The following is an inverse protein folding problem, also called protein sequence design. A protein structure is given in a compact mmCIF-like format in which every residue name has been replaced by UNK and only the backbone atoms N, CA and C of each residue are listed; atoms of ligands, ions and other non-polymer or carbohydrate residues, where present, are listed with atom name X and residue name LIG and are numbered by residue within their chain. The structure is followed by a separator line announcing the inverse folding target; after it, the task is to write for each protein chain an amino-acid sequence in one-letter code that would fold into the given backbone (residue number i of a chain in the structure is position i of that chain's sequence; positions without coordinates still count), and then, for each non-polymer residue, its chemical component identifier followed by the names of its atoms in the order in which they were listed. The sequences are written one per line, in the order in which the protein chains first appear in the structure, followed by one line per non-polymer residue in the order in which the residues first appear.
data_IF_190063593782
#
_entry.id   IF_190063593782
#
_cell.length_a   1.000
_cell.length_b   1.000
_cell.length_c   1.000
_cell.angle_alpha   90.00
_cell.angle_beta   90.00
_cell.angle_gamma   90.00
#
_symmetry.space_group_name_H-M   'P 1'
#
loop_
_entity.id
_entity.type
_entity.pdbx_description
1 polymer ?
#
# COMPACT_ATOMS: atom_id res chain seq x y z
N UNK A 1 -24.61 -9.07 -9.25
CA UNK A 1 -24.41 -8.02 -8.38
C UNK A 1 -23.30 -7.04 -8.70
N UNK A 2 -24.26 -6.02 -8.26
CA UNK A 2 -23.48 -4.50 -9.23
C UNK A 2 -22.23 -4.46 -8.40
N UNK A 3 -21.86 -3.79 -8.81
CA UNK A 3 -19.64 -3.35 -8.52
C UNK A 3 -20.11 -2.30 -8.77
N UNK A 4 -19.82 -1.42 -8.09
CA UNK A 4 -19.06 -0.16 -8.01
C UNK A 4 -17.52 0.48 -7.92
N UNK A 5 -17.27 1.45 -8.90
CA UNK A 5 -15.78 1.54 -8.71
C UNK A 5 -15.98 3.15 -8.32
N UNK A 6 -14.97 3.41 -6.93
CA UNK A 6 -15.40 4.59 -6.74
C UNK A 6 -13.18 5.44 -7.20
N UNK A 7 -13.44 6.91 -7.18
CA UNK A 7 -12.26 7.38 -7.05
C UNK A 7 -11.54 7.60 -6.00
N UNK A 8 -10.65 6.78 -5.47
CA UNK A 8 -10.55 7.03 -3.79
C UNK A 8 -9.84 8.77 -3.41
N UNK A 9 -10.08 8.82 -2.44
CA UNK A 9 -10.59 10.59 -1.77
C UNK A 9 -9.38 10.17 -0.55
N UNK A 10 -8.89 9.06 -0.56
CA UNK A 10 -7.04 9.43 0.32
C UNK A 10 -6.10 10.00 -0.55
N UNK A 11 -5.75 11.16 0.35
CA UNK A 11 -4.61 12.40 -0.08
C UNK A 11 -3.39 11.82 -0.77
N UNK A 12 -3.50 12.15 -2.25
CA UNK A 12 -1.73 12.12 -2.50
C UNK A 12 -2.63 10.63 -3.75
N UNK A 13 -3.76 9.99 -3.54
CA UNK A 13 -4.03 8.63 -4.15
C UNK A 13 -4.33 8.79 -5.64
N UNK A 14 -3.52 8.44 -6.72
CA UNK A 14 -3.97 8.30 -8.28
C UNK A 14 -4.23 7.59 -8.80
N UNK A 15 -3.87 6.20 -8.49
CA UNK A 15 -3.99 5.05 -8.85
C UNK A 15 -5.38 5.33 -9.28
N UNK A 16 -5.64 4.27 -10.69
CA UNK A 16 -7.09 3.53 -10.99
C UNK A 16 -7.10 2.32 -10.75
N UNK A 17 -8.09 1.77 -10.19
CA UNK A 17 -8.40 0.28 -9.79
C UNK A 17 -8.71 -0.71 -10.81
N UNK A 18 -9.35 -0.43 -11.81
CA UNK A 18 -10.06 -0.93 -12.80
C UNK A 18 -9.30 -0.30 -14.41
N UNK A 19 -8.82 -0.74 -15.59
CA UNK A 19 -8.89 -0.55 -16.93
C UNK A 19 -9.88 -0.99 -17.33
N UNK A 20 -10.46 0.08 -18.59
CA UNK A 20 -11.33 -0.32 -19.39
C UNK A 20 -10.96 -1.97 -19.82
N UNK A 21 -9.76 -2.43 -20.17
CA UNK A 21 -9.96 -3.60 -20.92
C UNK A 21 -9.72 -4.37 -19.92
N UNK A 22 -9.96 -4.52 -18.58
CA UNK A 22 -10.16 -5.29 -18.05
C UNK A 22 -11.51 -5.78 -17.46
N UNK A 23 -12.53 -4.74 -17.98
CA UNK A 23 -13.99 -4.96 -17.74
C UNK A 23 -14.40 -6.12 -18.30
N UNK A 24 -13.89 -6.70 -19.39
CA UNK A 24 -14.80 -7.91 -19.85
C UNK A 24 -14.50 -8.94 -19.29
N UNK A 25 -13.44 -9.02 -18.71
CA UNK A 25 -13.21 -10.41 -17.56
C UNK A 25 -14.29 -10.16 -16.33
N UNK A 26 -15.20 -9.42 -16.57
CA UNK A 26 -16.37 -9.54 -15.05
C UNK A 26 -17.77 -9.68 -15.86
N UNK A 27 -18.49 -10.84 -14.93
CA UNK A 27 -19.46 -11.25 -15.40
C UNK A 27 -20.72 -10.52 -14.41
N UNK A 28 -20.23 -8.83 -13.65
CA UNK A 28 -21.01 -8.49 -12.95
C UNK A 28 -21.01 -7.10 -13.58
N UNK A 29 -22.57 -6.83 -13.43
CA UNK A 29 -22.94 -4.80 -14.01
C UNK A 29 -21.72 -4.11 -13.22
N UNK A 30 -20.82 -3.36 -13.92
CA UNK A 30 -19.91 -2.46 -13.49
C UNK A 30 -20.47 -0.93 -13.26
N UNK A 31 -20.15 -0.56 -12.32
CA UNK A 31 -20.29 0.78 -12.53
C UNK A 31 -19.55 1.76 -12.06
N UNK A 32 -19.46 3.20 -12.63
CA UNK A 32 -17.91 3.89 -12.44
C UNK A 32 -18.33 5.30 -12.15
N UNK A 33 -17.48 6.08 -10.79
CA UNK A 33 -18.02 6.91 -10.81
C UNK A 33 -17.41 8.24 -11.93
N UNK A 34 -17.85 8.81 -11.89
CA UNK A 34 -17.98 9.88 -12.90
C UNK A 34 -16.31 10.48 -12.83
N UNK A 35 -15.30 10.73 -14.05
CA UNK A 35 -14.09 10.77 -13.61
C UNK A 35 -13.09 9.53 -13.37
N UNK A 36 -13.11 8.84 -12.97
CA UNK A 36 -12.99 7.50 -12.16
C UNK A 36 -11.23 7.21 -12.83
N UNK A 37 -11.32 7.75 -14.33
CA UNK A 37 -9.91 7.23 -14.97
C UNK A 37 -9.31 8.74 -15.64
N UNK A 38 -9.67 9.43 -14.93
CA UNK A 38 -9.07 10.77 -15.31
C UNK A 38 -7.29 11.16 -14.69
N UNK A 39 -7.44 10.54 -13.79
CA UNK A 39 -5.87 10.78 -13.59
C UNK A 39 -4.72 10.54 -14.18
N UNK A 40 -5.27 9.06 -14.88
CA UNK A 40 -4.58 8.12 -16.08
C UNK A 40 -4.74 8.98 -17.52
N UNK A 41 -5.26 9.64 -18.17
CA UNK A 41 -5.85 10.42 -19.21
C UNK A 41 -7.10 9.76 -19.65
N UNK A 42 -7.59 8.29 -18.89
CA UNK A 42 -8.82 8.14 -18.89
C UNK A 42 -10.07 8.74 -18.95
N UNK A 43 -10.67 8.40 -20.30
CA UNK A 43 -12.33 9.11 -20.34
C UNK A 43 -13.38 8.27 -19.94
N UNK A 44 -14.44 9.27 -19.22
CA UNK A 44 -15.62 7.84 -19.23
C UNK A 44 -16.08 7.65 -20.01
N UNK A 45 -16.36 7.64 -21.26
CA UNK A 45 -16.77 7.76 -22.73
C UNK A 45 -15.70 5.85 -23.12
N UNK A 46 -14.63 5.52 -22.43
CA UNK A 46 -13.78 4.62 -22.59
C UNK A 46 -14.51 3.55 -21.62
N UNK A 47 -14.76 3.84 -20.63
CA UNK A 47 -15.78 2.80 -19.56
C UNK A 47 -16.93 2.37 -20.05
N UNK A 48 -17.51 3.64 -20.81
CA UNK A 48 -18.81 3.13 -21.74
C UNK A 48 -18.96 2.75 -22.91
N UNK A 49 -17.60 2.60 -23.52
CA UNK A 49 -17.50 1.51 -24.50
C UNK A 49 -17.37 -0.02 -24.10
N UNK A 50 -17.11 -0.40 -23.07
CA UNK A 50 -16.68 -1.69 -22.68
C UNK A 50 -18.05 -2.10 -21.83
N UNK A 51 -18.97 -1.55 -21.55
CA UNK A 51 -20.77 -1.60 -20.82
C UNK A 51 -20.76 -1.46 -19.39
N UNK A 52 -19.91 -0.47 -18.88
CA UNK A 52 -20.08 0.59 -17.87
C UNK A 52 -21.23 1.22 -17.61
N UNK A 53 -21.40 1.37 -16.56
CA UNK A 53 -22.60 2.66 -16.25
C UNK A 53 -21.74 3.73 -15.46
N UNK A 54 -21.74 5.06 -16.10
CA UNK A 54 -21.17 5.88 -15.33
C UNK A 54 -22.43 6.75 -14.75
N UNK A 55 -21.94 7.02 -13.05
CA UNK A 55 -22.38 7.17 -11.99
C UNK A 55 -22.10 8.22 -11.05
N UNK A 56 -22.81 9.52 -10.70
CA UNK A 56 -21.93 10.30 -9.88
C UNK A 56 -21.81 9.41 -8.71
N UNK A 57 -20.91 9.64 -7.76
CA UNK A 57 -20.66 9.23 -6.20
C UNK A 57 -21.37 8.82 -5.40
N UNK A 58 -22.49 9.51 -5.16
CA UNK A 58 -23.27 9.30 -4.39
C UNK A 58 -24.82 8.30 -4.84
N UNK A 59 -24.77 8.15 -6.18
CA UNK A 59 -25.82 7.13 -6.88
C UNK A 59 -24.85 5.80 -7.27
N UNK A 60 -23.66 5.40 -6.82
CA UNK A 60 -23.00 4.24 -6.77
C UNK A 60 -23.29 3.80 -5.52
N UNK A 61 -23.14 4.59 -4.44
CA UNK A 61 -23.32 4.09 -3.36
C UNK A 61 -24.78 3.95 -2.92
N UNK A 62 -25.91 4.54 -3.45
CA UNK A 62 -27.48 3.94 -3.75
C UNK A 62 -27.67 2.54 -4.09
N UNK A 63 -26.89 2.31 -5.56
CA UNK A 63 -27.71 1.63 -6.50
C UNK A 63 -26.69 0.23 -6.27
N UNK A 64 -25.25 0.14 -5.90
CA UNK A 64 -24.09 -0.80 -6.29
C UNK A 64 -24.79 -1.84 -4.76
N UNK A 65 -24.46 -2.79 -4.72
CA UNK A 65 -24.34 -3.95 -3.81
C UNK A 65 -23.03 -3.48 -2.95
N UNK A 66 -22.09 -3.60 -4.20
CA UNK A 66 -20.61 -3.84 -3.29
C UNK A 66 -20.02 -2.65 -4.17
N UNK A 67 -19.10 -1.81 -3.11
CA UNK A 67 -18.18 -0.66 -3.44
C UNK A 67 -16.58 -1.26 -3.28
N UNK A 68 -15.75 -0.84 -4.52
CA UNK A 68 -14.18 -0.69 -4.61
C UNK A 68 -14.39 0.50 -4.21
N UNK A 69 -13.22 0.38 -2.87
CA UNK A 69 -12.26 1.63 -2.91
C UNK A 69 -11.18 1.11 -2.74
N UNK A 70 -10.19 1.90 -3.44
CA UNK A 70 -8.38 1.35 -3.58
C UNK A 70 -7.94 1.36 -2.19
N UNK A 71 -8.21 2.78 -1.53
CA UNK A 71 -7.72 2.92 -0.26
C UNK A 71 -9.11 2.79 0.46
N UNK A 72 -8.95 3.05 2.04
CA UNK A 72 -10.09 2.90 2.90
C UNK A 72 -11.02 4.17 2.59
N UNK A 73 -12.08 4.14 3.19
CA UNK A 73 -12.73 4.87 2.69
C UNK A 73 -12.82 6.34 3.75
N UNK A 74 -12.74 7.43 3.24
CA UNK A 74 -12.76 8.72 4.13
C UNK A 74 -14.16 9.10 4.72
N UNK A 75 -14.52 9.87 5.91
CA UNK A 75 -15.68 10.27 6.91
C UNK A 75 -16.34 10.87 5.95
N UNK A 76 -16.39 11.74 5.14
CA UNK A 76 -16.71 12.36 3.78
C UNK A 76 -18.38 10.83 3.26
N UNK A 77 -17.55 9.98 3.23
CA UNK A 77 -18.26 8.89 2.89
C UNK A 77 -19.23 7.96 3.44
N UNK A 78 -19.17 8.27 4.84
CA UNK A 78 -19.62 7.06 5.61
C UNK A 78 -21.07 7.36 5.79
N UNK A 79 -21.64 8.79 5.63
CA UNK A 79 -23.10 8.83 5.34
C UNK A 79 -23.83 7.97 4.04
N UNK A 80 -22.78 7.77 2.98
CA UNK A 80 -23.46 6.78 1.99
C UNK A 80 -23.81 5.57 2.24
N UNK A 81 -22.83 4.53 3.10
CA UNK A 81 -22.68 3.87 3.35
C UNK A 81 -24.21 3.23 3.98
N UNK A 82 -24.59 1.77 2.96
CA UNK A 82 -25.86 1.10 3.43
C UNK A 82 -25.60 0.05 4.24
N UNK A 83 -26.49 -0.33 5.18
CA UNK A 83 -26.57 -1.66 6.24
C UNK A 83 -26.73 -2.90 5.22
N UNK A 84 -25.30 -3.23 5.34
CA UNK A 84 -25.29 -4.46 4.90
C UNK A 84 -24.48 -4.61 3.66
N UNK A 85 -24.10 -3.10 3.10
CA UNK A 85 -23.59 -3.22 2.04
C UNK A 85 -21.71 -3.75 1.92
N UNK A 86 -21.47 -4.58 0.67
CA UNK A 86 -20.13 -4.47 0.40
C UNK A 86 -19.27 -3.53 0.28
N UNK A 87 -17.77 -3.52 1.10
CA UNK A 87 -16.95 -2.67 0.91
C UNK A 87 -15.46 -4.22 0.54
N UNK A 88 -15.18 -3.28 -0.76
CA UNK A 88 -13.40 -4.13 -1.24
C UNK A 88 -12.76 -3.46 -1.33
N UNK A 89 -11.31 -3.44 -0.61
CA UNK A 89 -10.10 -2.52 -0.85
C UNK A 89 -9.07 -3.34 0.16
N UNK A 90 -8.11 -2.39 -0.09
CA UNK A 90 -7.02 -2.30 1.14
C UNK A 90 -7.43 -1.09 2.19
N UNK A 91 -7.76 -1.90 2.88
CA UNK A 91 -8.76 -1.23 4.40
C UNK A 91 -7.87 -1.46 5.73
N UNK A 92 -6.92 -1.82 5.32
CA UNK A 92 -5.74 -2.25 6.98
C UNK A 92 -6.55 -2.26 8.27
N UNK A 93 -7.40 -3.22 8.76
CA UNK A 93 -8.11 -3.45 9.41
C UNK A 93 -7.19 -3.75 10.85
N UNK A 94 -5.60 -3.89 11.08
CA UNK A 94 -5.16 -3.90 12.31
C UNK A 94 -4.14 -2.73 12.29
N UNK A 95 -4.18 -1.82 11.82
CA UNK A 95 -3.61 -0.40 11.52
C UNK A 95 -4.56 0.71 11.26
N UNK A 96 -4.27 1.29 10.69
CA UNK A 96 -4.90 2.88 10.03
C UNK A 96 -6.82 2.68 9.52
N UNK A 97 -7.13 1.27 9.42
CA UNK A 97 -8.29 1.00 9.33
C UNK A 97 -9.15 0.92 10.85
N UNK A 98 -8.59 0.94 11.72
CA UNK A 98 -8.70 0.14 12.86
C UNK A 98 -9.98 0.70 13.28
N UNK A 99 -10.33 2.06 13.20
CA UNK A 99 -11.11 2.74 14.21
C UNK A 99 -12.32 2.61 12.96
N UNK A 100 -12.54 2.56 11.74
CA UNK A 100 -13.69 2.84 10.46
C UNK A 100 -14.00 0.86 11.10
N UNK A 101 -13.67 0.01 11.00
CA UNK A 101 -13.94 -1.33 11.79
C UNK A 101 -14.50 -1.42 12.88
N UNK A 102 -14.22 -0.78 14.25
CA UNK A 102 -15.03 -0.67 15.55
C UNK A 102 -15.72 0.12 15.51
N UNK A 103 -16.09 1.17 14.52
CA UNK A 103 -17.23 2.05 14.65
C UNK A 103 -18.73 1.72 13.42
N UNK A 104 -17.85 2.26 12.03
CA UNK A 104 -18.49 2.32 11.22
C UNK A 104 -19.13 0.77 10.47
N UNK A 105 -17.97 0.31 10.24
CA UNK A 105 -18.13 -1.21 10.13
C UNK A 105 -18.89 -1.98 10.33
N UNK A 106 -19.18 -2.11 12.08
CA UNK A 106 -19.96 -2.85 12.80
C UNK A 106 -21.11 -2.02 13.50
N UNK A 107 -21.70 -0.68 13.03
CA UNK A 107 -22.95 -0.04 13.06
C UNK A 107 -23.44 -0.55 11.84
N UNK A 108 -23.09 -0.16 10.64
CA UNK A 108 -24.09 -0.87 9.73
C UNK A 108 -23.75 -2.21 9.30
N UNK A 109 -22.77 -2.86 9.65
CA UNK A 109 -23.09 -4.36 9.40
C UNK A 109 -22.14 -4.73 8.15
N UNK A 110 -21.60 -4.42 7.66
CA UNK A 110 -20.82 -3.86 6.38
C UNK A 110 -20.32 -5.27 5.98
N UNK A 111 -19.70 -5.75 5.06
CA UNK A 111 -19.45 -7.16 4.55
C UNK A 111 -18.14 -6.35 4.50
N UNK A 112 -16.59 -6.38 4.13
CA UNK A 112 -15.58 -5.99 3.82
C UNK A 112 -14.94 -7.36 3.69
N UNK A 113 -14.89 -7.33 2.51
CA UNK A 113 -12.94 -8.12 1.75
C UNK A 113 -12.26 -7.02 1.37
N UNK A 114 -11.20 -7.27 3.02
CA UNK A 114 -9.69 -6.68 2.70
C UNK A 114 -8.88 -7.49 1.95
N UNK A 115 -8.28 -6.87 1.16
CA UNK A 115 -7.30 -7.15 0.53
C UNK A 115 -5.91 -7.16 0.99
N UNK A 116 -5.62 -6.67 2.19
CA UNK A 116 -4.06 -6.81 2.65
C UNK A 116 -4.19 -8.20 2.99
N UNK A 117 -5.28 -9.07 3.47
CA UNK A 117 -5.42 -10.10 3.63
C UNK A 117 -6.30 -11.23 3.26
N UNK A 118 -6.04 -11.07 1.90
CA UNK A 118 -6.78 -11.88 0.72
C UNK A 118 -5.52 -12.92 0.07
N UNK A 119 -5.91 -14.42 0.53
CA UNK A 119 -5.05 -15.40 0.16
C UNK A 119 -5.92 -16.31 -0.97
N UNK A 120 -4.99 -17.49 -1.20
CA UNK A 120 -5.92 -18.32 -2.32
C UNK A 120 -6.30 -19.53 -1.58
N UNK A 121 -5.81 -19.41 -0.64
CA UNK A 121 -7.09 -20.48 0.67
C UNK A 121 -7.54 -19.93 1.55
N UNK A 122 -8.85 -20.84 1.79
CA UNK A 122 -9.77 -20.70 3.23
C UNK A 122 -9.26 -21.74 4.24
N UNK A 123 -9.25 -21.99 5.38
CA UNK A 123 -8.20 -22.97 6.51
C UNK A 123 -9.86 -22.99 7.13
N UNK A 124 -10.57 -24.19 7.10
CA UNK A 124 -12.05 -24.30 7.80
C UNK A 124 -11.59 -25.72 8.93
N UNK A 125 -11.64 -25.62 9.97
CA UNK A 125 -10.88 -26.49 10.84
C UNK A 125 -9.63 -27.16 10.09
N UNK A 126 -9.40 -28.52 10.12
CA UNK A 126 -9.01 -29.08 9.41
C UNK A 126 -8.39 -29.23 7.72
N UNK A 127 -9.53 -28.86 7.14
CA UNK A 127 -10.12 -28.35 5.56
C UNK A 127 -9.38 -27.26 5.04
N UNK A 128 -8.85 -27.35 4.19
CA UNK A 128 -8.00 -26.34 3.12
C UNK A 128 -8.90 -26.11 1.99
N UNK A 129 -9.68 -25.00 1.59
CA UNK A 129 -10.21 -25.20 0.57
C UNK A 129 -9.34 -23.70 -0.55
N UNK A 130 -8.56 -23.92 -1.68
CA UNK A 130 -8.29 -23.51 -2.43
C UNK A 130 -9.00 -22.75 -2.89
N UNK A 131 -9.04 -21.00 -3.50
CA UNK A 131 -9.14 -20.44 -4.19
C UNK A 131 -8.87 -20.52 -5.71
N UNK A 132 -9.30 -20.71 -6.63
CA UNK A 132 -8.10 -20.79 -7.62
C UNK A 132 -8.07 -19.05 -8.75
N UNK A 133 -9.05 -18.72 -8.57
CA UNK A 133 -9.25 -17.48 -8.57
C UNK A 133 -8.13 -16.02 -8.09
N UNK A 134 -7.94 -16.28 -7.32
CA UNK A 134 -6.61 -15.43 -6.31
C UNK A 134 -5.44 -15.89 -6.92
N UNK A 135 -4.50 -15.08 -7.43
CA UNK A 135 -3.43 -16.00 -7.50
C UNK A 135 -2.43 -15.66 -6.73
N UNK A 136 -1.77 -16.56 -6.39
CA UNK A 136 -1.06 -17.02 -5.22
C UNK A 136 0.12 -16.07 -4.85
N UNK A 137 0.50 -14.86 -5.89
CA UNK A 137 1.26 -14.34 -5.54
C UNK A 137 0.99 -12.41 -5.22
N UNK A 138 -0.66 -12.30 -5.51
CA UNK A 138 -1.41 -11.34 -5.23
C UNK A 138 -0.73 -10.30 -4.30
N UNK A 139 -0.35 -10.73 -2.75
CA UNK A 139 0.06 -9.67 -1.74
C UNK A 139 1.39 -9.53 -1.90
N UNK A 140 2.19 -10.97 -2.39
CA UNK A 140 3.43 -10.51 -2.67
C UNK A 140 4.10 -9.86 -3.75
N UNK A 141 3.02 -9.22 -4.97
CA UNK A 141 3.61 -8.61 -6.34
C UNK A 141 2.94 -7.13 -5.68
N UNK A 142 2.27 -6.76 -4.77
CA UNK A 142 2.19 -5.92 -4.32
C UNK A 142 2.92 -4.87 -3.31
N UNK A 143 3.55 -5.43 -2.12
CA UNK A 143 4.47 -5.17 -1.57
C UNK A 143 5.22 -4.92 -2.03
N UNK A 144 6.05 -5.95 -3.00
CA UNK A 144 6.97 -5.80 -3.43
C UNK A 144 7.57 -5.16 -4.71
N UNK A 145 6.39 -4.45 -5.40
CA UNK A 145 6.23 -3.16 -5.91
C UNK A 145 6.18 -1.75 -5.62
N UNK A 146 5.56 -1.76 -4.56
CA UNK A 146 5.75 -1.03 -2.95
C UNK A 146 6.99 -0.77 -2.48
N UNK A 147 7.88 -1.87 -2.18
CA UNK A 147 9.63 -1.76 -1.83
C UNK A 147 10.12 -0.71 -2.97
N UNK A 148 9.99 -0.95 -4.67
CA UNK A 148 10.38 -0.45 -5.74
C UNK A 148 10.52 0.99 -5.33
N UNK A 149 8.87 1.04 -5.73
CA UNK A 149 8.28 2.81 -6.09
C UNK A 149 8.61 3.62 -4.53
N UNK A 150 9.23 3.15 -2.96
CA UNK A 150 9.38 3.69 -1.91
C UNK A 150 11.05 4.41 -2.35
N UNK A 151 11.28 3.14 -2.21
CA UNK A 151 13.02 3.66 -2.81
C UNK A 151 13.33 4.82 -3.96
N UNK A 152 12.86 4.24 -4.81
CA UNK A 152 12.64 5.20 -6.07
C UNK A 152 11.90 6.53 -5.88
N UNK A 153 11.42 6.81 -5.59
CA UNK A 153 10.37 8.15 -5.12
C UNK A 153 11.76 8.70 -3.97
N UNK A 154 11.89 8.42 -2.91
CA UNK A 154 12.75 8.55 -2.29
C UNK A 154 14.47 9.43 -3.06
N UNK A 155 14.89 8.53 -3.58
CA UNK A 155 16.31 8.63 -4.80
C UNK A 155 15.94 9.89 -5.12
N UNK A 156 14.58 10.10 -6.16
CA UNK A 156 14.94 10.95 -7.22
C UNK A 156 14.19 12.36 -5.95
N UNK A 157 13.36 12.53 -5.17
CA UNK A 157 13.46 13.64 -4.28
C UNK A 157 14.56 14.00 -3.64
N UNK A 158 15.01 12.99 -3.14
CA UNK A 158 16.54 13.43 -2.58
C UNK A 158 17.72 14.34 -3.73
N UNK A 159 17.13 13.60 -4.89
CA UNK A 159 18.52 14.01 -5.95
C UNK A 159 19.28 13.10 -5.83
N UNK A 160 19.26 12.30 -5.63
CA UNK A 160 21.08 10.88 -5.56
C UNK A 160 20.42 10.07 -6.44
N UNK A 161 21.47 9.74 -7.45
CA UNK A 161 21.84 8.96 -7.84
C UNK A 161 22.74 7.86 -7.63
N UNK A 162 22.21 6.47 -7.17
CA UNK A 162 23.14 5.40 -6.51
C UNK A 162 23.69 4.86 -7.52
N UNK A 163 25.23 4.18 -7.34
CA UNK A 163 26.12 3.63 -8.14
C UNK A 163 26.80 2.66 -7.19
N UNK A 164 27.58 1.88 -7.91
CA UNK A 164 28.48 0.85 -7.20
C UNK A 164 29.31 0.94 -5.70
N UNK A 165 29.47 2.63 -5.74
CA UNK A 165 30.40 2.88 -4.38
C UNK A 165 29.23 3.54 -3.24
N UNK A 166 27.60 3.23 -3.22
CA UNK A 166 27.12 3.42 -2.43
C UNK A 166 26.59 2.41 -1.37
N UNK A 167 26.77 2.35 -0.27
CA UNK A 167 26.48 1.27 0.78
C UNK A 167 25.14 1.51 1.33
N UNK A 168 24.40 0.27 1.26
CA UNK A 168 23.30 0.52 1.47
C UNK A 168 22.71 -0.71 2.50
N UNK A 169 22.25 0.09 3.94
CA UNK A 169 21.17 -1.38 4.48
C UNK A 169 19.75 -1.68 3.98
N UNK A 170 19.85 -3.06 3.85
CA UNK A 170 18.02 -3.29 3.79
C UNK A 170 17.95 -4.11 4.89
N UNK A 171 16.46 -3.43 5.93
CA UNK A 171 16.05 -3.56 7.57
C UNK A 171 15.03 -4.69 6.73
N UNK A 172 15.26 -6.37 7.10
CA UNK A 172 14.56 -7.15 6.92
C UNK A 172 14.71 -8.44 5.60
N UNK A 173 13.39 -9.04 5.27
CA UNK A 173 13.63 -9.74 4.06
C UNK A 173 11.93 -9.70 3.42
N UNK A 174 11.51 -9.44 4.50
CA UNK A 174 9.90 -9.35 3.71
C UNK A 174 9.88 -8.81 2.01
N UNK A 175 8.77 -8.87 1.82
CA UNK A 175 8.63 -8.35 0.21
C UNK A 175 9.04 -7.29 -0.23
N UNK A 176 8.58 -6.05 0.55
CA UNK A 176 8.86 -4.67 0.94
C UNK A 176 10.24 -4.15 0.43
N UNK A 177 10.89 -5.33 1.47
CA UNK A 177 12.90 -4.99 1.87
C UNK A 177 13.38 -5.45 0.23
N UNK A 178 12.61 -6.68 -0.24
CA UNK A 178 13.00 -7.86 -1.81
C UNK A 178 12.79 -6.88 -2.79
N UNK A 179 11.69 -5.60 -2.67
CA UNK A 179 11.54 -4.93 -3.78
C UNK A 179 12.43 -4.13 -3.79
N UNK A 180 12.48 -3.35 -2.93
CA UNK A 180 14.34 -2.25 -2.66
C UNK A 180 15.30 -2.76 -3.10
N UNK A 181 15.60 -3.85 -2.29
CA UNK A 181 16.57 -4.72 -2.89
C UNK A 181 16.45 -4.76 -4.58
N UNK A 182 15.72 -5.14 -4.98
CA UNK A 182 16.08 -5.45 -6.49
C UNK A 182 15.80 -4.06 -7.42
N UNK A 183 15.34 -3.22 -6.99
CA UNK A 183 15.79 -1.55 -7.17
C UNK A 183 16.91 -1.47 -7.12
N UNK A 184 17.56 -1.09 -5.89
CA UNK A 184 18.83 -0.64 -5.45
C UNK A 184 20.06 -1.59 -6.27
N UNK A 185 20.04 -2.91 -6.64
CA UNK A 185 20.77 -3.67 -6.76
C UNK A 185 21.02 -3.63 -8.84
N UNK A 186 19.97 -2.99 -9.34
CA UNK A 186 20.05 -2.93 -11.05
C UNK A 186 21.57 -1.70 -10.75
N UNK A 187 21.40 -0.83 -9.99
CA UNK A 187 22.70 0.27 -9.64
C UNK A 187 24.03 -0.63 -9.44
N UNK A 188 23.91 -1.60 -9.29
CA UNK A 188 25.28 -2.26 -8.70
C UNK A 188 26.06 -1.68 -7.23
N UNK A 189 24.63 -1.23 -6.42
CA UNK A 189 24.60 -0.87 -5.29
C UNK A 189 25.71 -2.02 -4.24
N UNK A 190 26.49 -1.60 -3.14
CA UNK A 190 26.90 -2.61 -2.31
C UNK A 190 25.69 -2.45 -1.14
N UNK A 191 25.25 -3.63 -1.56
CA UNK A 191 23.82 -3.72 -0.23
C UNK A 191 24.41 -5.12 0.43
N UNK A 192 24.43 -4.91 1.86
CA UNK A 192 23.55 -5.55 2.51
C UNK A 192 22.40 -5.96 3.55
N UNK A 193 21.75 -6.91 3.61
CA UNK A 193 20.40 -6.96 4.32
C UNK A 193 20.97 -7.48 5.73
N UNK A 194 19.75 -7.16 7.01
CA UNK A 194 20.08 -7.40 8.19
C UNK A 194 18.60 -8.02 8.99
N UNK A 195 18.86 -8.82 9.43
CA UNK A 195 17.63 -9.76 9.87
C UNK A 195 17.93 -9.81 11.03
N UNK A 196 16.33 -10.14 11.66
CA UNK A 196 16.49 -10.08 13.10
C UNK A 196 17.94 -10.79 14.19
N UNK A 197 18.30 -11.49 13.57
CA UNK A 197 19.64 -12.11 13.96
C UNK A 197 21.16 -11.33 13.99
N UNK A 198 20.87 -10.28 12.63
CA UNK A 198 22.11 -9.36 12.58
C UNK A 198 21.87 -8.25 12.70
N UNK A 199 21.13 -7.50 13.43
CA UNK A 199 20.41 -6.49 13.88
C UNK A 199 21.67 -6.03 14.35
N UNK A 200 22.33 -6.37 15.47
CA UNK A 200 23.91 -6.24 16.49
C UNK A 200 24.65 -5.48 15.08
N UNK A 201 24.93 -6.43 14.36
CA UNK A 201 26.21 -5.75 13.59
C UNK A 201 25.96 -4.62 12.44
N UNK A 202 24.26 -4.58 12.39
CA UNK A 202 23.96 -3.48 11.51
C UNK A 202 24.28 -1.67 13.11
N UNK A 203 23.69 -2.01 14.26
CA UNK A 203 23.98 -0.78 14.94
C UNK A 203 25.43 -0.66 14.97
N UNK A 204 26.60 -1.83 15.45
CA UNK A 204 27.80 -1.46 15.45
C UNK A 204 28.73 -0.90 13.55
N UNK A 205 27.80 -0.79 12.65
CA UNK A 205 28.16 -0.34 11.45
C UNK A 205 26.81 0.80 10.72
N UNK A 206 26.38 1.65 11.50
CA UNK A 206 25.75 2.62 11.32
C UNK A 206 26.22 3.73 10.38
N UNK A 207 27.44 3.81 11.01
CA UNK A 207 28.18 4.95 10.10
C UNK A 207 28.55 4.90 9.03
N UNK A 208 28.52 3.78 8.44
CA UNK A 208 29.26 3.47 6.82
C UNK A 208 28.12 3.54 5.52
N UNK A 209 26.58 3.64 6.26
CA UNK A 209 25.67 3.61 5.07
C UNK A 209 25.23 4.38 4.54
N UNK A 210 25.30 5.27 3.22
CA UNK A 210 24.61 5.84 2.33
C UNK A 210 22.99 5.75 2.55
N UNK A 211 22.64 4.98 2.28
CA UNK A 211 20.69 4.61 2.10
C UNK A 211 21.10 3.55 3.09
N UNK A 212 19.42 3.85 4.08
CA UNK A 212 19.22 2.48 5.08
C UNK A 212 17.69 2.59 3.92
N UNK A 213 17.15 1.42 4.35
CA UNK A 213 15.77 1.17 3.83
C UNK A 213 15.41 0.08 4.83
N UNK A 214 14.65 0.80 5.64
CA UNK A 214 12.88 0.44 7.00
C UNK A 214 11.80 -1.18 5.85
N UNK A 215 11.80 -1.94 5.95
CA UNK A 215 10.85 -2.83 5.40
C UNK A 215 10.25 -3.63 6.63
N UNK A 216 10.21 -3.07 7.84
CA UNK A 216 9.78 -3.90 9.00
C UNK A 216 8.94 -2.96 9.57
N UNK A 217 7.58 -3.72 9.70
CA UNK A 217 6.67 -2.88 10.12
C UNK A 217 6.31 -3.42 12.06
N UNK A 218 6.10 -2.46 12.07
CA UNK A 218 6.53 -2.23 14.02
C UNK A 218 5.01 -2.37 14.65
N UNK A 219 4.55 -3.62 15.11
CA UNK A 219 3.11 -4.33 15.58
C UNK A 219 3.12 -3.25 17.30
N UNK A 220 3.98 -2.24 17.77
CA UNK A 220 3.88 -1.91 19.39
C UNK A 220 4.44 -0.42 19.01
N UNK A 221 3.50 0.48 19.20
CA UNK A 221 4.08 1.63 19.22
C UNK A 221 4.80 1.96 20.59
N UNK A 222 6.15 2.88 20.43
CA UNK A 222 7.20 3.22 21.23
C UNK A 222 8.27 1.93 21.11
N UNK A 223 8.10 1.13 20.20
CA UNK A 223 9.52 0.11 19.92
C UNK A 223 9.87 0.54 18.92
N UNK A 224 11.04 1.80 18.92
CA UNK A 224 11.67 1.85 17.79
C UNK A 224 13.01 0.72 17.49
N UNK A 225 13.19 0.46 15.71
CA UNK A 225 14.12 0.03 15.32
C UNK A 225 15.49 0.95 15.36
N UNK A 226 14.94 1.90 15.22
CA UNK A 226 16.54 3.27 15.13
C UNK A 226 15.52 4.71 15.70
N UNK A 227 16.38 4.97 17.07
CA UNK A 227 16.25 5.67 17.77
C UNK A 227 16.74 7.14 17.38
N UNK A 228 16.14 8.18 17.96
CA UNK A 228 16.89 9.57 17.19
C UNK A 228 18.16 9.54 17.85
N UNK A 229 18.99 8.71 18.85
CA UNK A 229 20.44 8.54 19.55
C UNK A 229 21.22 8.29 17.96
N UNK A 230 20.46 6.37 17.56
CA UNK A 230 21.23 6.05 16.59
C UNK A 230 21.53 6.93 15.30
N UNK A 231 20.44 7.64 15.16
CA UNK A 231 19.96 8.45 13.73
C UNK A 231 20.68 9.67 13.58
N UNK A 232 21.45 9.84 14.87
CA UNK A 232 22.63 10.97 15.25
C UNK A 232 24.06 10.54 14.65
N UNK A 233 24.48 8.88 14.86
CA UNK A 233 25.55 8.49 14.67
C UNK A 233 25.58 7.79 13.19
N UNK A 234 24.41 8.40 11.94
CA UNK A 234 24.60 8.10 10.56
C UNK A 234 25.83 9.04 10.43
N UNK A 235 26.42 9.03 9.25
CA UNK A 235 26.89 10.11 8.78
C UNK A 235 25.96 11.01 8.24
N UNK A 236 26.32 12.09 7.54
CA UNK A 236 25.81 13.08 7.24
C UNK A 236 25.53 12.74 5.56
N UNK A 237 24.21 13.03 5.52
CA UNK A 237 23.14 12.93 4.39
C UNK A 237 23.17 11.55 3.80
N UNK A 238 22.78 10.57 5.21
CA UNK A 238 22.49 9.03 4.83
C UNK A 238 20.98 9.35 4.54
N UNK A 239 20.40 8.49 3.72
CA UNK A 239 19.11 8.85 3.15
C UNK A 239 18.60 7.66 3.98
N UNK A 240 17.50 8.18 5.23
CA UNK A 240 16.46 6.95 5.25
C UNK A 240 14.97 6.57 4.80
N UNK A 241 14.66 5.66 4.52
CA UNK A 241 13.73 5.25 3.93
C UNK A 241 12.59 4.56 4.72
N UNK A 242 11.73 4.80 5.21
CA UNK A 242 10.97 3.89 6.13
C UNK A 242 9.75 3.70 4.82
N UNK A 243 10.25 2.32 3.88
CA UNK A 243 9.22 1.43 2.92
C UNK A 243 8.38 0.76 3.77
N UNK A 244 8.45 0.29 4.89
CA UNK A 244 7.09 0.07 5.49
C UNK A 244 5.73 0.81 6.01
N UNK A 245 5.81 2.21 6.01
CA UNK A 245 5.34 3.23 5.60
C UNK A 245 4.52 3.83 7.24
N UNK A 246 4.95 3.26 8.21
CA UNK A 246 4.75 3.17 9.60
C UNK A 246 5.23 4.27 10.10
N UNK A 247 5.30 5.51 9.93
CA UNK A 247 5.49 7.11 9.89
C UNK A 247 5.96 6.95 11.56
N UNK A 248 6.54 7.08 11.95
CA UNK A 248 7.73 7.62 13.28
C UNK A 248 7.70 6.20 14.28
N UNK A 249 7.27 5.04 13.61
CA UNK A 249 6.82 4.02 14.84
C UNK A 249 8.59 2.89 14.56
N UNK A 250 8.48 2.56 13.71
CA UNK A 250 9.56 1.56 13.21
C UNK A 250 10.92 2.58 13.71
N UNK A 251 11.10 3.68 12.67
CA UNK A 251 12.27 4.60 12.97
C UNK A 251 11.50 5.98 13.80
N UNK A 252 12.18 6.09 14.37
CA UNK A 252 12.00 7.56 15.08
C UNK A 252 12.27 8.80 14.65
N UNK A 253 10.78 9.62 14.38
CA UNK A 253 11.08 10.65 13.63
C UNK A 253 10.48 10.97 12.40
N UNK A 254 10.81 9.56 11.42
CA UNK A 254 9.97 9.83 9.98
C UNK A 254 8.58 9.91 10.08
N UNK A 255 8.54 10.90 8.92
CA UNK A 255 6.81 11.11 8.84
C UNK A 255 6.20 10.92 7.50
N UNK A 256 5.26 10.76 6.86
CA UNK A 256 4.66 10.90 6.05
C UNK A 256 4.97 11.89 4.86
N UNK A 257 5.59 11.58 3.92
CA UNK A 257 5.74 12.28 2.88
C UNK A 257 4.74 12.36 1.79
N UNK A 258 4.87 13.85 0.52
CA UNK A 258 3.63 13.70 -0.43
C UNK A 258 4.32 14.65 -1.46
N UNK A 259 3.52 14.46 -2.16
CA UNK A 259 4.48 15.27 -3.53
C UNK A 259 4.70 16.99 -3.26
N UNK A 260 4.05 17.55 -2.33
CA UNK A 260 4.73 18.99 -1.89
C UNK A 260 5.75 19.09 -1.15
N UNK A 261 6.04 17.78 0.20
CA UNK A 261 6.75 17.46 0.93
C UNK A 261 7.42 16.15 0.96
N UNK A 262 8.29 16.29 -0.20
CA UNK A 262 8.87 14.58 -0.63
C UNK A 262 9.83 14.36 0.50
N UNK A 263 10.98 15.15 1.49
CA UNK A 263 11.68 15.00 2.35
C UNK A 263 10.83 15.71 3.79
#
# INVERSE_FOLDING_TARGET
MKLGFIIPTYLGERRVALLPEHVLDFQNEIFIESGFGHTMGIGDHEYERVGCTILSRQDIFAVCDAIFCLKLLQPADFSYLREGQMLIGWTHPTGSGSQFYQTIACEKKLVVVDLDNIYPRVYCGAQVIDIPFIPKNFVWKNSFLAGIASVEHALLSYGMMPSSETKVAVLASGNVSQGSYNYLAKFGCDIRMFYRKTMIEFYDTLEVYDVIVNGIEMDQCGQHILTKEQLARLKRGCLVIDAAADAGNAIEGTHYTSLSEPM
#
